data_IF_604843099555
#
_entry.id   IF_604843099555
#
_cell.length_a   1.000
_cell.length_b   1.000
_cell.length_c   1.000
_cell.angle_alpha   90.00
_cell.angle_beta   90.00
_cell.angle_gamma   90.00
#
_symmetry.space_group_name_H-M   'P 1'
#
loop_
_entity.id
_entity.type
_entity.pdbx_description
1 polymer ?
#
# COMPACT_ATOMS: atom_id res chain seq x y z
N UNK A 1 -8.91 -24.38 -8.89
CA UNK A 1 -9.56 -23.05 -7.97
C UNK A 1 -8.45 -22.68 -7.91
N UNK A 2 -8.43 -21.20 -7.93
CA UNK A 2 -7.20 -20.47 -7.29
C UNK A 2 -6.75 -20.10 -5.98
N UNK A 3 -5.33 -20.64 -5.46
CA UNK A 3 -4.74 -20.76 -4.52
C UNK A 3 -4.61 -19.65 -3.60
N UNK A 4 -4.76 -18.94 -2.28
CA UNK A 4 -4.49 -17.90 -2.28
C UNK A 4 -3.86 -17.77 -0.73
N UNK A 5 -2.94 -16.81 -0.76
CA UNK A 5 -1.93 -16.78 0.57
C UNK A 5 -2.57 -15.68 1.52
N UNK A 6 -2.47 -14.89 1.87
CA UNK A 6 -2.73 -13.55 2.82
C UNK A 6 -1.46 -13.61 4.01
N UNK A 7 -0.95 -12.50 3.65
CA UNK A 7 -0.04 -11.66 4.48
C UNK A 7 -1.04 -10.35 5.07
N UNK A 8 -1.60 -10.20 6.39
CA UNK A 8 -2.41 -9.39 7.56
C UNK A 8 -4.02 -9.47 7.12
N UNK A 9 -4.47 -11.06 6.86
CA UNK A 9 -5.99 -11.43 6.87
C UNK A 9 -6.71 -10.17 7.45
N UNK A 10 -6.54 -10.19 9.01
CA UNK A 10 -7.30 -9.51 10.01
C UNK A 10 -7.20 -8.01 10.00
N UNK A 11 -6.34 -7.43 9.00
CA UNK A 11 -6.35 -6.07 8.69
C UNK A 11 -7.44 -5.42 7.49
N UNK A 12 -7.91 -4.06 7.64
CA UNK A 12 -8.80 -3.71 6.23
C UNK A 12 -8.74 -4.44 5.22
N UNK A 13 -7.35 -4.29 4.78
CA UNK A 13 -7.08 -4.92 2.86
C UNK A 13 -7.82 -6.58 3.04
N UNK A 14 -6.54 -7.25 3.98
CA UNK A 14 -7.25 -9.02 4.43
C UNK A 14 -8.41 -9.33 4.68
N UNK A 15 -9.44 -8.58 5.38
CA UNK A 15 -10.63 -8.52 6.06
C UNK A 15 -11.75 -8.91 4.14
N UNK A 16 -11.43 -7.68 3.73
CA UNK A 16 -12.12 -7.46 2.11
C UNK A 16 -11.88 -8.52 1.39
N UNK A 17 -10.19 -8.81 1.26
CA UNK A 17 -10.23 -9.93 0.49
C UNK A 17 -10.68 -11.41 0.79
N UNK A 18 -10.73 -11.72 1.84
CA UNK A 18 -11.50 -12.83 2.85
C UNK A 18 -13.02 -12.76 2.19
N UNK A 19 -13.97 -11.51 2.05
CA UNK A 19 -15.00 -11.10 1.81
C UNK A 19 -15.47 -11.43 -0.29
N UNK A 20 -14.27 -10.96 -0.96
CA UNK A 20 -13.78 -11.59 -2.48
C UNK A 20 -14.23 -12.68 -2.91
N UNK A 21 -13.05 -13.40 -1.35
CA UNK A 21 -13.21 -15.00 -1.58
C UNK A 21 -14.45 -15.97 -1.27
N UNK A 22 -14.95 -15.29 -0.07
CA UNK A 22 -16.70 -15.72 0.35
C UNK A 22 -17.58 -15.62 -0.69
N UNK A 23 -17.77 -14.55 -1.59
CA UNK A 23 -18.32 -14.41 -2.69
C UNK A 23 -18.13 -15.60 -3.70
N UNK A 24 -16.94 -15.95 -4.04
CA UNK A 24 -16.21 -16.24 -5.29
C UNK A 24 -15.60 -17.96 -4.84
N UNK A 25 -16.01 -18.78 -3.82
CA UNK A 25 -15.68 -20.21 -3.50
C UNK A 25 -15.45 -21.01 -4.51
N UNK A 26 -16.38 -20.80 -5.35
CA UNK A 26 -16.20 -22.07 -6.49
C UNK A 26 -14.91 -21.65 -7.41
N UNK A 27 -13.96 -20.29 -6.91
CA UNK A 27 -13.12 -20.19 -7.83
C UNK A 27 -11.63 -19.85 -6.71
N UNK A 28 -11.76 -19.35 -5.95
CA UNK A 28 -10.60 -19.53 -4.70
C UNK A 28 -10.75 -19.70 -3.30
N UNK A 29 -9.61 -20.57 -3.33
CA UNK A 29 -9.26 -21.18 -2.06
C UNK A 29 -8.54 -20.18 -1.28
N UNK A 30 -8.09 -20.26 0.11
CA UNK A 30 -7.23 -19.94 0.93
C UNK A 30 -6.19 -21.06 1.27
N UNK A 31 -5.13 -20.47 1.39
CA UNK A 31 -4.11 -21.62 1.85
C UNK A 31 -3.12 -20.86 3.13
N UNK A 32 -3.01 -19.66 3.60
CA UNK A 32 -2.04 -19.74 4.35
C UNK A 32 -2.39 -18.01 4.61
N UNK A 33 -2.92 -18.02 5.95
CA UNK A 33 -3.35 -16.84 6.73
C UNK A 33 -2.17 -16.14 7.86
N UNK A 34 -1.82 -14.66 7.84
CA UNK A 34 -1.39 -14.19 8.65
C UNK A 34 -2.15 -13.15 9.28
N UNK A 35 -1.98 -12.77 10.68
CA UNK A 35 -2.47 -12.03 11.40
C UNK A 35 -1.22 -11.07 12.69
N UNK A 36 -1.72 -9.90 12.85
CA UNK A 36 -0.79 -9.01 13.84
C UNK A 36 -2.09 -9.48 15.01
N UNK A 37 -2.24 -8.55 16.29
CA UNK A 37 -2.99 -8.66 16.83
C UNK A 37 -4.59 -9.71 17.38
N UNK A 38 -4.75 -9.31 16.28
CA UNK A 38 -6.65 -9.79 16.19
C UNK A 38 -6.73 -11.03 16.25
N UNK A 39 -6.43 -12.24 17.54
CA UNK A 39 -6.60 -13.42 17.25
C UNK A 39 -7.76 -13.78 17.48
N UNK A 40 -9.12 -13.30 18.07
CA UNK A 40 -10.23 -13.66 17.70
C UNK A 40 -11.31 -13.80 16.45
N UNK A 41 -10.65 -12.83 15.66
CA UNK A 41 -10.97 -12.49 14.22
C UNK A 41 -10.24 -13.98 13.60
N UNK A 42 -9.15 -13.87 14.11
CA UNK A 42 -8.77 -14.66 13.39
C UNK A 42 -9.03 -16.03 13.55
N UNK A 43 -9.27 -16.66 14.60
CA UNK A 43 -10.06 -17.90 15.10
C UNK A 43 -11.18 -18.13 14.04
N UNK A 44 -12.34 -16.97 14.11
CA UNK A 44 -13.13 -17.12 12.55
C UNK A 44 -12.96 -17.60 11.15
N UNK A 45 -11.83 -16.70 11.20
CA UNK A 45 -11.52 -16.54 9.78
C UNK A 45 -10.14 -18.20 9.27
N UNK A 46 -9.93 -18.66 10.22
CA UNK A 46 -9.46 -20.36 10.64
C UNK A 46 -10.65 -21.28 10.20
N UNK A 47 -11.72 -21.26 11.09
CA UNK A 47 -12.94 -21.59 11.28
C UNK A 47 -13.55 -22.15 9.84
N UNK A 48 -13.32 -20.58 8.99
CA UNK A 48 -14.27 -20.27 8.08
C UNK A 48 -13.37 -21.21 6.75
N UNK A 49 -12.23 -20.77 6.59
CA UNK A 49 -11.49 -20.84 5.11
C UNK A 49 -10.72 -22.04 5.58
N UNK A 50 -10.35 -22.42 6.83
CA UNK A 50 -9.56 -23.74 6.80
C UNK A 50 -8.31 -23.59 6.22
N UNK A 51 -7.11 -22.80 6.38
CA UNK A 51 -6.10 -22.34 5.73
C UNK A 51 -5.08 -23.50 6.29
N UNK A 52 -4.30 -24.43 5.66
CA UNK A 52 -3.10 -24.77 5.87
C UNK A 52 -1.97 -24.49 6.51
N UNK A 53 -1.40 -23.46 6.44
CA UNK A 53 -0.57 -22.52 7.58
C UNK A 53 -1.28 -21.02 8.08
N UNK A 54 -0.47 -20.62 9.27
CA UNK A 54 -0.94 -19.76 10.06
C UNK A 54 -0.01 -18.89 11.07
N UNK A 55 -0.09 -17.81 10.43
CA UNK A 55 0.93 -17.00 11.36
C UNK A 55 0.29 -16.02 11.96
N UNK A 56 1.23 -16.05 13.45
CA UNK A 56 0.71 -15.03 14.15
C UNK A 56 1.93 -14.35 14.43
N UNK A 57 1.60 -12.97 14.92
CA UNK A 57 2.86 -12.25 15.24
C UNK A 57 3.93 -12.60 16.69
N UNK A 58 3.35 -13.50 17.62
CA UNK A 58 3.76 -14.04 18.58
C UNK A 58 3.86 -15.03 18.85
N UNK A 59 5.01 -16.28 19.31
CA UNK A 59 4.72 -17.55 19.63
C UNK A 59 3.71 -17.84 21.02
N UNK A 60 3.16 -17.21 21.48
CA UNK A 60 2.24 -17.57 22.79
C UNK A 60 0.93 -17.20 21.65
N UNK A 61 0.73 -16.27 20.70
CA UNK A 61 -0.70 -16.23 19.91
C UNK A 61 -0.43 -17.97 19.46
N UNK A 62 0.15 -18.09 18.75
CA UNK A 62 0.27 -19.48 18.36
C UNK A 62 -0.38 -20.55 18.41
N UNK A 63 0.96 -20.74 19.40
CA UNK A 63 0.38 -21.86 20.72
C UNK A 63 -1.17 -21.50 21.19
N UNK A 64 -1.59 -20.41 21.29
CA UNK A 64 -2.76 -20.42 21.79
C UNK A 64 -3.35 -20.77 20.71
N UNK A 65 -3.71 -20.38 19.47
CA UNK A 65 -4.73 -21.18 18.29
C UNK A 65 -4.25 -22.98 18.27
N UNK A 66 -3.12 -23.09 18.54
CA UNK A 66 -2.72 -24.24 17.83
C UNK A 66 -3.31 -25.36 19.01
N UNK A 67 -3.80 -24.94 20.72
CA UNK A 67 -4.52 -25.40 21.45
C UNK A 67 -5.56 -25.55 21.06
N UNK A 68 -6.35 -24.53 20.68
CA UNK A 68 -7.90 -24.47 20.42
C UNK A 68 -8.73 -24.96 18.94
N UNK A 69 -7.61 -25.19 18.15
CA UNK A 69 -8.11 -26.15 16.85
C UNK A 69 -7.44 -27.53 17.04
N UNK A 70 -6.88 -28.02 17.85
CA UNK A 70 -6.01 -29.52 18.12
C UNK A 70 -6.90 -30.26 17.49
N UNK A 71 -8.33 -30.47 17.84
CA UNK A 71 -9.74 -31.52 18.07
C UNK A 71 -10.51 -30.78 16.74
N UNK A 72 -10.41 -29.83 16.61
CA UNK A 72 -11.26 -29.28 15.49
C UNK A 72 -10.92 -29.19 14.21
N UNK A 73 -10.09 -28.92 13.71
CA UNK A 73 -9.45 -29.48 12.12
C UNK A 73 -8.70 -30.24 12.07
N UNK A 74 -8.45 -30.06 10.48
CA UNK A 74 -7.27 -31.03 9.84
C UNK A 74 -6.02 -29.99 10.37
N UNK A 75 -5.28 -31.10 10.20
CA UNK A 75 -3.46 -30.44 10.54
C UNK A 75 -2.95 -29.37 9.96
N UNK A 76 -3.43 -28.17 10.78
CA UNK A 76 -3.40 -26.86 9.99
C UNK A 76 -1.93 -26.58 10.98
N UNK A 77 -0.47 -26.04 10.57
CA UNK A 77 0.11 -25.38 10.63
C UNK A 77 0.29 -24.18 11.57
N UNK A 78 1.20 -24.06 12.47
CA UNK A 78 1.15 -22.80 12.92
C UNK A 78 2.74 -22.02 13.05
N UNK A 79 3.15 -20.96 12.94
CA UNK A 79 4.29 -20.11 12.94
C UNK A 79 3.77 -18.81 13.80
N UNK A 80 5.20 -18.11 13.53
CA UNK A 80 5.01 -16.47 13.84
C UNK A 80 6.28 -16.41 14.13
N UNK A 81 6.29 -14.23 14.02
CA UNK A 81 6.73 -13.48 13.83
C UNK A 81 7.63 -13.48 12.50
N UNK A 82 8.74 -12.95 12.34
CA UNK A 82 9.24 -12.70 11.19
C UNK A 82 9.59 -13.80 10.03
N UNK A 83 9.90 -14.99 10.65
CA UNK A 83 10.40 -16.26 10.09
C UNK A 83 9.42 -16.78 9.59
N UNK A 84 7.77 -16.81 10.21
CA UNK A 84 6.67 -17.14 10.43
C UNK A 84 5.82 -16.66 8.97
N UNK A 85 6.52 -15.31 8.50
CA UNK A 85 5.51 -14.10 7.30
C UNK A 85 6.44 -14.65 6.00
N UNK A 86 7.98 -15.13 6.44
CA UNK A 86 8.98 -15.47 5.25
C UNK A 86 8.27 -16.98 4.71
N UNK A 87 8.25 -17.53 5.39
CA UNK A 87 7.15 -18.74 5.55
C UNK A 87 6.27 -18.92 4.50
N UNK A 88 5.14 -18.16 4.96
CA UNK A 88 4.11 -17.75 4.31
C UNK A 88 4.19 -17.02 3.07
N UNK A 89 5.42 -16.58 2.73
CA UNK A 89 5.55 -15.55 1.78
C UNK A 89 6.51 -16.82 0.39
N UNK A 90 6.66 -17.86 1.10
CA UNK A 90 6.90 -18.70 0.26
C UNK A 90 6.04 -19.81 -0.28
N UNK A 91 5.33 -19.96 0.36
CA UNK A 91 3.96 -21.29 0.62
C UNK A 91 3.36 -21.46 -0.67
N UNK A 92 3.52 -23.02 -0.93
CA UNK A 92 3.07 -23.07 -2.26
C UNK A 92 1.23 -22.70 -2.27
N UNK A 93 1.28 -21.52 -3.00
CA UNK A 93 0.09 -21.32 -3.51
C UNK A 93 -0.29 -20.06 -5.26
N UNK A 94 -0.90 -20.18 -5.41
CA UNK A 94 -1.04 -19.56 -7.08
C UNK A 94 -0.63 -17.88 -6.91
N UNK A 95 -1.51 -17.02 -5.70
CA UNK A 95 -1.03 -16.00 -5.44
C UNK A 95 -1.01 -15.31 -3.97
N UNK A 96 -0.09 -14.83 -3.58
CA UNK A 96 -0.26 -14.15 -2.29
C UNK A 96 -0.44 -12.80 -2.00
N UNK A 97 -1.34 -12.65 -1.51
CA UNK A 97 -1.85 -10.83 -1.03
C UNK A 97 -0.86 -10.62 -0.14
N UNK A 98 -0.35 -9.14 -0.41
CA UNK A 98 0.46 -8.80 0.31
C UNK A 98 0.33 -7.81 1.22
N UNK A 99 -0.93 -7.56 2.25
CA UNK A 99 -1.41 -6.60 3.18
C UNK A 99 -0.47 -6.09 4.27
N UNK A 100 0.27 -6.17 4.65
CA UNK A 100 1.31 -5.52 5.38
C UNK A 100 1.34 -4.27 5.71
N UNK A 101 1.55 -4.05 6.56
CA UNK A 101 1.93 -1.94 6.52
C UNK A 101 2.93 -1.80 6.39
N UNK A 102 3.76 -0.52 5.92
CA UNK A 102 5.64 -0.39 6.10
C UNK A 102 6.34 -0.99 5.81
N UNK A 103 7.21 -0.73 6.11
CA UNK A 103 8.60 -1.55 5.56
C UNK A 103 8.71 -3.10 5.42
N UNK A 104 7.54 -3.44 6.45
CA UNK A 104 7.82 -4.96 7.29
C UNK A 104 6.89 -5.85 5.90
N UNK A 105 6.41 -5.18 4.87
CA UNK A 105 6.34 -5.89 3.49
C UNK A 105 6.80 -6.09 2.91
N UNK A 106 7.90 -5.46 3.02
CA UNK A 106 8.79 -5.53 1.31
C UNK A 106 9.66 -6.98 1.33
N UNK A 107 10.37 -7.60 2.90
CA UNK A 107 11.38 -8.65 2.55
C UNK A 107 9.77 -9.96 2.27
N UNK A 108 9.13 -10.25 2.89
CA UNK A 108 7.97 -10.90 2.39
C UNK A 108 7.85 -10.93 0.88
N UNK A 109 8.26 -9.94 0.19
CA UNK A 109 7.39 -9.49 -1.16
C UNK A 109 8.58 -9.89 -1.87
N UNK A 110 9.40 -9.85 -1.46
CA UNK A 110 11.11 -10.12 -1.95
C UNK A 110 11.06 -11.84 -2.32
N UNK A 111 10.79 -12.49 -0.89
CA UNK A 111 10.85 -13.98 -0.86
C UNK A 111 9.76 -14.20 -1.90
N UNK A 112 8.75 -14.17 -1.36
CA UNK A 112 7.78 -14.66 -2.51
C UNK A 112 8.21 -14.77 -3.98
N UNK A 113 8.82 -13.60 -4.28
CA UNK A 113 9.40 -13.71 -5.99
C UNK A 113 10.15 -14.60 -5.83
N UNK A 114 11.08 -14.53 -4.74
CA UNK A 114 12.08 -15.77 -4.98
C UNK A 114 11.88 -17.07 -5.21
N UNK A 115 10.16 -17.24 -4.57
CA UNK A 115 9.80 -19.01 -4.57
C UNK A 115 8.90 -18.84 -5.65
N UNK A 116 8.98 -17.78 -6.59
CA UNK A 116 7.93 -18.01 -8.17
C UNK A 116 6.55 -17.94 -7.54
N UNK A 117 6.44 -16.88 -6.50
CA UNK A 117 4.92 -16.79 -6.32
C UNK A 117 4.75 -15.27 -7.39
N UNK A 118 3.05 -15.26 -7.38
CA UNK A 118 2.33 -14.14 -8.35
C UNK A 118 2.21 -13.72 -7.10
N UNK A 119 2.10 -12.17 -7.11
CA UNK A 119 1.70 -10.65 -6.31
C UNK A 119 0.51 -10.20 -6.55
N UNK A 120 -0.25 -9.76 -5.26
CA UNK A 120 -1.23 -8.95 -5.41
C UNK A 120 -0.46 -8.32 -4.27
N UNK A 121 -0.22 -6.85 -4.60
CA UNK A 121 0.31 -6.44 -3.60
C UNK A 121 -0.56 -5.00 -3.39
N UNK A 122 -0.43 -4.87 -2.11
CA UNK A 122 -1.55 -4.08 -1.45
C UNK A 122 -0.44 -2.77 -0.50
N UNK A 123 0.75 -3.37 -0.14
CA UNK A 123 2.12 -2.89 0.49
C UNK A 123 2.89 -2.25 -0.63
N UNK A 124 2.53 -1.21 -0.77
CA UNK A 124 3.05 -0.21 -1.41
C UNK A 124 4.22 0.45 -1.12
N UNK A 125 4.80 0.30 0.43
CA UNK A 125 6.23 0.22 0.84
C UNK A 125 7.14 -0.46 -0.18
N UNK A 126 6.91 -1.50 -0.03
CA UNK A 126 7.74 -2.64 -0.75
C UNK A 126 8.89 -1.90 -2.21
N UNK A 127 7.28 -1.35 -2.87
CA UNK A 127 7.85 -0.41 -4.22
C UNK A 127 8.45 0.90 -3.90
N UNK A 128 8.12 1.41 -2.62
CA UNK A 128 8.68 2.24 -2.69
C UNK A 128 9.70 2.47 -2.03
N UNK A 129 10.49 1.64 -1.49
CA UNK A 129 12.13 1.32 -0.41
C UNK A 129 12.82 0.36 -1.32
N UNK A 130 12.19 -0.65 -2.60
CA UNK A 130 12.94 -1.28 -2.81
C UNK A 130 12.52 -1.48 -4.43
N UNK A 131 11.51 -0.89 -5.02
CA UNK A 131 10.86 -0.75 -6.36
C UNK A 131 12.05 -1.69 -7.75
N UNK A 132 13.51 -0.93 -7.54
CA UNK A 132 13.97 -1.47 -8.31
C UNK A 132 14.32 -3.12 -8.02
N UNK A 133 14.91 -3.08 -6.62
CA UNK A 133 15.30 -4.87 -6.01
C UNK A 133 14.15 -5.74 -6.67
N UNK A 134 12.93 -5.03 -6.63
CA UNK A 134 11.50 -6.14 -6.22
C UNK A 134 11.06 -5.82 -7.65
N UNK A 135 11.62 -5.17 -8.55
CA UNK A 135 10.90 -5.12 -10.15
C UNK A 135 11.35 -5.67 -10.52
N UNK A 136 13.00 -5.73 -10.64
CA UNK A 136 13.97 -6.47 -11.37
C UNK A 136 13.86 -7.99 -11.41
N UNK A 137 13.80 -8.41 -10.08
CA UNK A 137 13.50 -9.83 -9.51
C UNK A 137 12.26 -10.49 -9.94
N UNK A 138 11.60 -9.56 -10.13
CA UNK A 138 10.06 -10.03 -10.47
C UNK A 138 10.29 -10.51 -12.06
N UNK A 139 10.87 -9.76 -12.50
CA UNK A 139 11.19 -9.63 -14.26
C UNK A 139 11.98 -11.23 -14.71
N UNK A 140 12.70 -11.30 -13.72
CA UNK A 140 14.24 -12.56 -13.75
C UNK A 140 13.52 -13.64 -13.56
N UNK A 141 12.24 -13.78 -12.47
CA UNK A 141 11.52 -15.21 -12.09
C UNK A 141 10.17 -15.09 -12.83
N UNK A 142 9.97 -14.47 -13.98
CA UNK A 142 8.46 -14.12 -14.46
C UNK A 142 7.71 -14.45 -13.68
N UNK A 143 7.35 -13.39 -12.51
CA UNK A 143 6.45 -13.46 -11.53
C UNK A 143 5.90 -12.13 -11.74
N UNK A 144 4.14 -12.30 -11.76
CA UNK A 144 3.58 -11.01 -11.78
C UNK A 144 3.50 -10.22 -10.55
N UNK A 145 3.76 -8.84 -10.35
CA UNK A 145 2.84 -8.17 -9.44
C UNK A 145 1.45 -7.51 -10.05
N UNK A 146 0.41 -7.62 -9.38
CA UNK A 146 -0.82 -7.08 -9.54
C UNK A 146 -1.07 -5.98 -8.63
N UNK A 147 -1.32 -4.53 -8.86
CA UNK A 147 -1.87 -3.92 -7.71
C UNK A 147 -2.83 -4.22 -7.23
N UNK A 148 -3.22 -3.73 -5.99
CA UNK A 148 -4.21 -3.72 -5.20
C UNK A 148 -4.54 -2.10 -4.54
N UNK A 149 -3.68 -1.39 -4.89
CA UNK A 149 -3.86 -0.18 -4.41
C UNK A 149 -4.79 0.66 -5.69
N UNK A 150 -5.62 1.24 -5.22
CA UNK A 150 -6.71 1.63 -6.01
C UNK A 150 -6.69 2.37 -7.53
N UNK A 151 -5.42 3.05 -7.18
CA UNK A 151 -5.54 4.34 -7.74
C UNK A 151 -4.66 3.36 -8.92
N UNK A 152 -3.16 2.41 -8.59
CA UNK A 152 -2.75 1.85 -9.45
C UNK A 152 -3.47 0.46 -10.51
N UNK A 153 -4.98 -0.47 -9.44
CA UNK A 153 -5.57 -1.09 -10.25
C UNK A 153 -6.18 -0.50 -11.19
N UNK A 154 -6.68 0.89 -10.88
CA UNK A 154 -7.27 1.54 -12.06
C UNK A 154 -6.35 2.01 -13.24
N UNK A 155 -5.11 2.62 -12.87
CA UNK A 155 -4.04 2.98 -14.09
C UNK A 155 -3.70 1.34 -14.77
N UNK A 156 -3.30 0.29 -13.97
CA UNK A 156 -3.24 -1.36 -14.91
C UNK A 156 -4.66 -1.59 -15.62
N UNK A 157 -5.91 -1.03 -15.28
CA UNK A 157 -7.26 -1.50 -16.20
C UNK A 157 -7.16 -0.56 -17.37
N UNK A 158 -6.60 0.52 -17.05
CA UNK A 158 -6.57 1.49 -17.94
C UNK A 158 -5.77 1.07 -19.24
N UNK A 159 -4.61 0.45 -19.23
CA UNK A 159 -3.72 0.19 -19.83
C UNK A 159 -4.02 -1.39 -20.20
N UNK A 160 -5.01 -2.08 -19.90
CA UNK A 160 -5.12 -3.49 -20.79
C UNK A 160 -5.67 -3.23 -22.44
N UNK A 161 -4.84 -4.16 -23.32
CA UNK A 161 -5.18 -4.40 -24.91
C UNK A 161 -4.30 -3.16 -25.11
N UNK A 162 -3.06 -2.41 -24.57
CA UNK A 162 -2.73 -1.12 -25.00
C UNK A 162 -0.75 -1.32 -24.65
N UNK A 163 0.00 -1.01 -25.10
CA UNK A 163 1.37 -1.44 -25.42
C UNK A 163 1.76 0.14 -24.45
N UNK A 164 2.86 -0.49 -23.43
CA UNK A 164 2.96 0.39 -22.48
C UNK A 164 4.25 1.25 -23.07
N UNK A 165 4.73 1.13 -24.81
CA UNK A 165 5.43 2.45 -24.52
C UNK A 165 4.22 3.82 -26.19
N UNK A 166 3.01 3.57 -25.65
CA UNK A 166 2.05 3.85 -26.35
C UNK A 166 1.55 5.05 -25.50
N UNK A 167 1.95 4.88 -24.30
CA UNK A 167 1.62 5.69 -22.84
C UNK A 167 2.55 6.97 -23.20
N UNK A 168 1.74 8.44 -22.77
CA UNK A 168 2.70 9.51 -22.44
C UNK A 168 2.55 10.14 -21.15
N UNK A 169 1.18 9.43 -20.71
CA UNK A 169 1.12 10.22 -19.01
C UNK A 169 0.20 9.74 -18.17
N UNK A 170 0.67 9.31 -17.23
CA UNK A 170 -0.46 8.82 -16.12
C UNK A 170 -0.95 10.22 -15.19
N UNK A 171 -2.31 9.77 -14.76
CA UNK A 171 -3.13 10.81 -14.20
C UNK A 171 -3.23 9.98 -12.82
N UNK A 172 -2.28 10.39 -11.85
CA UNK A 172 -2.56 9.97 -10.50
C UNK A 172 -3.67 10.48 -9.57
N UNK A 173 -4.69 10.08 -9.33
CA UNK A 173 -5.83 11.03 -8.55
C UNK A 173 -5.71 10.92 -7.04
N UNK A 174 -5.94 11.86 -6.51
CA UNK A 174 -6.15 11.96 -5.13
C UNK A 174 -7.51 12.61 -4.54
N UNK A 175 -7.43 12.26 -3.47
CA UNK A 175 -8.69 12.86 -2.68
C UNK A 175 -8.54 14.28 -2.74
N UNK A 176 -7.57 14.51 -2.01
CA UNK A 176 -6.50 15.72 -1.47
C UNK A 176 -6.87 16.14 0.32
N UNK A 177 -7.55 14.95 0.88
CA UNK A 177 -7.09 14.53 2.37
C UNK A 177 -8.09 15.49 2.89
N UNK A 178 -8.40 15.23 4.04
CA UNK A 178 -8.85 16.48 5.40
C UNK A 178 -8.89 17.38 5.43
N UNK A 179 -7.70 18.29 4.94
CA UNK A 179 -6.74 19.74 4.67
C UNK A 179 -7.26 20.47 3.69
N UNK A 180 -7.54 19.75 2.23
CA UNK A 180 -7.47 20.18 1.37
C UNK A 180 -7.82 21.87 1.21
N UNK A 181 -7.27 22.60 0.73
CA UNK A 181 -7.71 24.14 0.66
C UNK A 181 -6.82 24.70 1.58
N UNK A 182 -6.48 24.26 3.02
CA UNK A 182 -5.84 24.88 3.74
C UNK A 182 -4.26 25.20 3.57
N UNK A 183 -3.97 26.49 4.41
CA UNK A 183 -2.78 27.36 3.88
C UNK A 183 -1.95 26.44 5.04
N UNK A 184 -0.48 26.43 5.03
CA UNK A 184 0.63 25.97 5.50
C UNK A 184 0.37 26.71 7.41
N UNK A 185 -0.19 27.78 7.46
CA UNK A 185 0.25 28.37 8.62
C UNK A 185 -1.38 27.28 9.73
N UNK A 186 -2.47 27.75 8.67
CA UNK A 186 -3.71 26.88 9.07
C UNK A 186 -3.73 25.69 9.63
N UNK A 187 -2.83 24.34 8.66
CA UNK A 187 -2.05 23.87 9.14
C UNK A 187 -1.34 23.05 10.72
N UNK A 188 -0.73 24.29 11.37
CA UNK A 188 0.02 24.02 12.23
C UNK A 188 -0.76 23.94 13.87
N UNK A 189 -1.63 24.15 13.74
CA UNK A 189 -2.49 23.78 14.76
C UNK A 189 -3.18 22.49 14.88
N UNK A 190 -3.52 21.71 13.82
CA UNK A 190 -4.67 20.61 13.53
C UNK A 190 -4.18 19.69 14.05
N UNK A 191 -5.34 18.95 15.01
CA UNK A 191 -5.10 18.03 15.92
C UNK A 191 -4.90 16.57 15.08
N UNK A 192 -4.74 15.64 16.05
CA UNK A 192 -4.76 14.40 15.62
C UNK A 192 -6.24 13.75 15.21
N UNK A 193 -7.43 14.06 15.66
CA UNK A 193 -8.33 14.03 15.45
C UNK A 193 -9.01 14.18 14.21
N UNK A 194 -8.36 16.00 14.02
CA UNK A 194 -8.79 16.20 12.75
C UNK A 194 -7.96 15.46 11.75
N UNK A 195 -6.94 15.00 11.57
CA UNK A 195 -6.27 14.74 10.37
C UNK A 195 -6.77 13.07 10.54
N UNK A 196 -7.20 12.51 11.52
CA UNK A 196 -7.99 10.86 11.08
C UNK A 196 -9.09 11.19 10.76
N UNK A 197 -10.16 12.38 10.95
CA UNK A 197 -11.39 12.26 10.15
C UNK A 197 -11.06 12.68 8.84
N UNK A 198 -10.59 11.61 7.72
CA UNK A 198 -10.30 11.20 6.31
C UNK A 198 -12.34 11.69 5.63
N UNK A 199 -12.70 12.00 4.96
CA UNK A 199 -14.14 12.41 3.99
C UNK A 199 -14.55 11.64 3.47
N UNK A 200 -14.06 10.55 3.01
CA UNK A 200 -14.23 9.35 2.45
C UNK A 200 -14.08 7.96 2.40
N UNK A 201 -12.92 7.79 2.71
CA UNK A 201 -12.76 6.57 2.90
C UNK A 201 -12.20 6.23 4.24
N UNK A 202 -12.46 4.88 4.60
CA UNK A 202 -12.49 4.26 6.10
C UNK A 202 -10.87 3.57 6.51
N UNK A 203 -9.94 4.45 6.78
CA UNK A 203 -8.64 3.05 6.80
C UNK A 203 -8.05 3.51 8.45
N UNK A 204 -6.74 2.72 8.24
CA UNK A 204 -5.98 2.47 9.25
C UNK A 204 -5.06 4.28 9.43
N UNK A 205 -5.12 3.98 11.05
CA UNK A 205 -4.53 5.61 11.25
C UNK A 205 -3.20 6.27 10.28
N UNK A 206 -1.91 5.27 10.09
CA UNK A 206 -0.60 5.33 9.95
C UNK A 206 -1.42 6.17 8.17
N UNK A 207 -2.08 5.22 7.13
CA UNK A 207 -2.40 5.92 6.01
C UNK A 207 -3.18 7.31 5.81
N UNK A 208 -4.38 6.71 7.06
CA UNK A 208 -4.75 8.19 7.32
C UNK A 208 -4.51 9.46 7.33
N UNK A 209 -2.95 9.19 7.51
CA UNK A 209 -2.38 10.76 7.94
C UNK A 209 -1.56 10.91 7.10
N UNK A 210 -0.49 9.74 6.30
CA UNK A 210 -0.56 9.68 4.74
C UNK A 210 -1.21 10.53 3.85
N UNK A 211 -2.84 10.30 4.24
CA UNK A 211 -3.17 11.18 3.01
C UNK A 211 -3.53 12.60 3.46
N UNK A 212 -3.64 13.09 4.85
CA UNK A 212 -4.18 14.27 5.48
C UNK A 212 -2.75 14.84 4.61
N UNK A 213 -1.58 14.52 4.96
CA UNK A 213 -0.19 15.22 4.68
C UNK A 213 0.23 15.45 3.18
N UNK A 214 -0.62 14.42 2.52
CA UNK A 214 -0.30 13.52 0.97
C UNK A 214 0.97 13.36 0.65
N UNK A 215 2.09 12.72 1.67
CA UNK A 215 2.55 11.65 1.71
C UNK A 215 1.82 10.46 0.98
N UNK A 216 0.79 10.03 1.28
CA UNK A 216 0.34 8.82 0.33
C UNK A 216 0.13 9.00 -0.34
N UNK A 217 -0.12 9.84 -1.47
CA UNK A 217 -0.26 10.38 -2.99
C UNK A 217 1.51 10.38 -3.62
N UNK A 218 2.64 10.90 -2.55
CA UNK A 218 3.57 10.85 -2.76
C UNK A 218 4.34 9.47 -3.06
N UNK A 219 3.94 8.71 -2.17
CA UNK A 219 4.09 6.98 -1.96
C UNK A 219 4.04 6.48 -3.52
N UNK A 220 2.34 6.52 -3.46
CA UNK A 220 1.72 5.88 -4.43
C UNK A 220 2.58 6.50 -5.85
N UNK A 221 3.32 8.21 -6.11
CA UNK A 221 3.83 8.23 -7.44
C UNK A 221 4.73 7.22 -7.30
N UNK A 222 6.08 6.84 -6.45
CA UNK A 222 6.89 6.21 -6.66
C UNK A 222 6.48 4.59 -6.90
N UNK A 223 5.25 3.94 -6.45
CA UNK A 223 4.91 3.04 -6.42
C UNK A 223 4.58 2.62 -8.18
N UNK A 224 3.90 4.55 -8.60
CA UNK A 224 3.29 3.86 -10.20
C UNK A 224 4.29 4.10 -11.29
N UNK A 225 5.65 4.90 -10.90
CA UNK A 225 6.92 4.74 -11.53
C UNK A 225 7.15 3.10 -11.38
N UNK A 226 7.63 2.89 -10.94
CA UNK A 226 8.42 0.82 -10.61
C UNK A 226 7.12 -0.26 -11.52
N UNK A 227 6.00 0.11 -10.78
CA UNK A 227 5.30 -0.85 -11.45
C UNK A 227 4.82 -0.95 -13.20
N UNK A 228 4.80 0.67 -13.39
CA UNK A 228 4.07 0.91 -14.96
C UNK A 228 5.58 1.54 -15.58
N UNK A 229 7.10 1.28 -15.26
CA UNK A 229 8.02 2.07 -15.67
C UNK A 229 8.08 3.14 -16.36
N UNK A 230 7.28 3.92 -15.66
CA UNK A 230 7.26 5.24 -16.12
C UNK A 230 8.20 6.54 -15.23
N UNK A 231 8.38 7.47 -16.06
CA UNK A 231 9.31 8.66 -15.42
C UNK A 231 8.17 9.00 -14.71
N UNK A 232 8.95 9.83 -12.98
CA UNK A 232 8.72 10.85 -12.42
C UNK A 232 7.51 11.78 -13.07
N UNK A 233 8.49 12.74 -14.34
CA UNK A 233 7.86 13.54 -14.54
C UNK A 233 6.79 13.45 -15.66
N UNK A 234 6.43 12.26 -16.02
CA UNK A 234 5.05 11.66 -16.71
C UNK A 234 4.40 11.46 -16.06
N UNK A 235 3.96 11.20 -14.41
CA UNK A 235 3.44 10.77 -13.64
C UNK A 235 2.58 12.35 -12.79
N UNK A 236 1.46 12.83 -13.47
CA UNK A 236 0.78 13.81 -12.63
C UNK A 236 -0.35 13.79 -11.83
N UNK A 237 -0.06 14.32 -10.43
CA UNK A 237 -1.54 14.22 -9.45
C UNK A 237 -2.52 15.46 -9.59
N UNK A 238 -3.23 14.83 -9.72
CA UNK A 238 -4.74 15.19 -9.22
C UNK A 238 -5.44 15.35 -7.98
N UNK A 239 -5.80 16.25 -7.84
CA UNK A 239 -6.86 16.04 -6.76
C UNK A 239 -8.43 16.19 -6.86
N UNK A 240 -8.94 15.10 -7.10
CA UNK A 240 -10.33 14.60 -7.20
C UNK A 240 -11.07 14.49 -5.74
N UNK A 241 -11.71 15.48 -5.32
CA UNK A 241 -12.13 15.39 -4.19
C UNK A 241 -13.40 14.25 -3.69
N UNK A 242 -13.92 14.21 -4.86
CA UNK A 242 -15.53 13.30 -5.12
C UNK A 242 -14.73 11.57 -5.49
N UNK A 243 -13.38 11.30 -5.68
CA UNK A 243 -12.91 10.06 -5.28
C UNK A 243 -13.74 9.13 -6.48
N UNK A 244 -14.17 9.74 -7.20
CA UNK A 244 -14.94 8.90 -8.07
C UNK A 244 -14.14 7.88 -9.83
N UNK A 245 -13.49 8.78 -9.73
CA UNK A 245 -12.38 8.98 -10.99
C UNK A 245 -10.60 8.25 -10.19
N UNK A 246 -10.81 6.84 -10.23
CA UNK A 246 -9.87 6.53 -9.33
C UNK A 246 -8.25 6.37 -10.05
N UNK A 247 -8.01 7.13 -11.13
CA UNK A 247 -6.89 7.62 -11.89
C UNK A 247 -6.78 6.92 -13.33
N UNK A 248 -6.36 7.13 -14.11
CA UNK A 248 -5.76 7.39 -15.52
C UNK A 248 -4.76 7.47 -16.45
N UNK A 249 -4.65 7.24 -17.93
CA UNK A 249 -3.81 7.40 -18.33
C UNK A 249 -4.13 7.88 -19.95
N UNK A 250 -2.50 8.85 -20.46
CA UNK A 250 -3.35 9.47 -21.30
C UNK A 250 -2.11 9.07 -22.27
N UNK A 251 -2.74 8.47 -23.73
CA UNK A 251 -1.76 8.07 -24.62
C UNK A 251 -0.83 9.44 -25.74
N UNK A 252 -0.26 8.81 -26.56
CA UNK A 252 0.62 9.77 -27.42
C UNK A 252 -0.75 10.19 -28.16
N UNK A 253 -1.48 9.74 -28.54
CA UNK A 253 -2.87 10.12 -29.59
C UNK A 253 -3.67 10.88 -28.69
N UNK A 254 -3.25 11.51 -27.55
CA UNK A 254 -3.63 12.10 -26.45
C UNK A 254 -4.87 11.85 -25.96
N UNK A 255 -5.50 10.39 -26.19
CA UNK A 255 -6.95 10.25 -25.67
C UNK A 255 -6.44 9.55 -24.06
N UNK A 256 -7.28 10.16 -23.21
CA UNK A 256 -7.23 9.36 -21.73
C UNK A 256 -8.18 8.79 -21.54
N UNK A 257 -7.64 7.68 -21.19
CA UNK A 257 -8.63 6.61 -20.21
C UNK A 257 -8.22 6.67 -18.90
N UNK A 258 -10.16 6.68 -18.13
CA UNK A 258 -9.65 6.45 -16.79
C UNK A 258 -10.86 5.32 -16.30
N UNK A 259 -10.26 4.96 -15.08
CA UNK A 259 -11.45 4.39 -14.62
C UNK A 259 -12.48 4.58 -13.26
N UNK A 260 -13.40 4.54 -13.41
CA UNK A 260 -14.08 5.31 -12.24
C UNK A 260 -15.28 4.29 -11.84
N UNK A 261 -15.25 4.48 -10.65
CA UNK A 261 -16.34 3.28 -9.84
C UNK A 261 -16.46 4.58 -7.90
N UNK A 262 -17.18 3.29 -7.55
CA UNK A 262 -17.68 3.37 -6.27
C UNK A 262 -16.22 3.36 -5.18
N UNK A 263 -16.13 4.09 -4.35
CA UNK A 263 -14.71 3.86 -3.43
C UNK A 263 -15.04 2.73 -2.58
N UNK A 264 -14.70 1.50 -2.89
CA UNK A 264 -14.62 -0.05 -2.58
C UNK A 264 -13.35 -0.80 -2.85
N UNK A 265 -12.64 -1.14 -1.95
CA UNK A 265 -11.52 -1.92 -2.32
C UNK A 265 -11.21 -3.32 -2.63
N UNK A 266 -12.77 -4.04 -2.43
CA UNK A 266 -13.06 -5.24 -2.70
C UNK A 266 -12.97 -5.10 -4.48
N UNK A 267 -13.35 -4.25 -5.16
CA UNK A 267 -13.14 -3.74 -6.73
C UNK A 267 -11.48 -4.48 -6.98
N UNK A 268 -10.52 -3.20 -6.68
CA UNK A 268 -8.80 -3.69 -7.02
C UNK A 268 -8.75 -5.24 -6.44
N UNK A 269 -8.91 -4.84 -5.56
CA UNK A 269 -8.56 -6.91 -5.08
C UNK A 269 -9.41 -7.90 -5.77
N UNK A 270 -10.44 -7.75 -6.08
CA UNK A 270 -11.19 -8.72 -6.99
C UNK A 270 -10.62 -8.77 -9.04
N UNK A 271 -9.80 -7.58 -9.04
CA UNK A 271 -9.50 -7.31 -10.33
C UNK A 271 -8.17 -8.81 -10.30
N UNK A 272 -7.12 -7.94 -9.15
CA UNK A 272 -6.17 -8.30 -8.44
C UNK A 272 -6.37 -10.34 -8.60
N UNK A 273 -6.97 -10.76 -7.59
CA UNK A 273 -7.33 -12.37 -7.88
C UNK A 273 -7.51 -13.06 -9.28
N UNK A 274 -8.68 -12.51 -9.88
CA UNK A 274 -9.35 -12.72 -11.33
C UNK A 274 -8.35 -12.40 -12.78
N UNK A 275 -7.87 -11.76 -12.30
CA UNK A 275 -7.10 -11.28 -13.89
C UNK A 275 -6.26 -12.71 -14.48
N UNK A 276 -7.07 -12.41 -16.13
CA UNK A 276 -7.39 -11.52 -16.81
C UNK A 276 -9.17 -11.67 -16.94
N UNK A 277 -9.60 -12.10 -15.63
CA UNK A 277 -10.99 -12.38 -15.94
C UNK A 277 -11.18 -11.30 -15.12
N UNK A 278 -13.14 -10.94 -15.11
CA UNK A 278 -13.70 -10.17 -14.00
C UNK A 278 -15.02 -10.76 -13.60
N UNK A 279 -14.76 -10.88 -12.35
CA UNK A 279 -16.02 -11.61 -11.20
C UNK A 279 -16.87 -10.66 -11.06
N UNK A 280 -18.12 -10.95 -10.79
CA UNK A 280 -19.52 -10.52 -10.64
C UNK A 280 -19.39 -10.20 -9.06
N UNK A 281 -19.38 -8.82 -8.69
CA UNK A 281 -19.40 -8.74 -6.90
C UNK A 281 -20.80 -7.82 -6.92
N UNK A 282 -20.95 -8.01 -5.30
CA UNK A 282 -22.02 -7.48 -4.56
C UNK A 282 -21.61 -6.25 -4.20
N UNK A 283 -20.89 -5.44 -4.63
CA UNK A 283 -20.92 -3.68 -4.65
C UNK A 283 -21.92 -2.84 -5.41
N UNK A 284 -21.99 -1.49 -4.98
CA UNK A 284 -23.18 -0.57 -5.67
C UNK A 284 -22.84 -0.16 -6.92
N UNK A 285 -23.29 0.03 -7.72
CA UNK A 285 -22.90 0.73 -9.36
C UNK A 285 -22.58 2.24 -8.66
N UNK A 286 -21.46 2.45 -9.71
CA UNK A 286 -21.82 3.91 -10.01
C UNK A 286 -23.18 5.05 -10.54
N UNK A 287 -23.40 5.66 -9.87
CA UNK A 287 -24.67 6.32 -10.47
C UNK A 287 -24.29 7.50 -10.88
N UNK A 288 -24.76 7.62 -12.46
CA UNK A 288 -24.08 8.92 -13.18
C UNK A 288 -24.96 10.06 -13.33
N UNK A 289 -25.95 10.15 -12.62
CA UNK A 289 -27.19 11.34 -12.26
C UNK A 289 -27.21 11.83 -10.81
N UNK A 290 -25.87 11.48 -9.96
CA UNK A 290 -25.78 10.99 -8.71
C UNK A 290 -24.35 11.27 -7.97
N UNK A 291 -23.56 10.58 -7.62
CA UNK A 291 -21.99 10.65 -7.32
C UNK A 291 -21.08 10.70 -8.57
N UNK A 292 -21.50 10.20 -10.13
CA UNK A 292 -20.98 10.62 -11.06
C UNK A 292 -21.32 11.76 -11.80
N UNK A 293 -22.42 12.49 -11.21
CA UNK A 293 -22.89 14.15 -12.46
C UNK A 293 -22.15 15.12 -12.30
N UNK A 294 -20.91 14.81 -11.03
CA UNK A 294 -20.33 16.11 -11.56
C UNK A 294 -18.49 15.31 -11.14
N UNK A 295 -17.40 15.68 -11.90
CA UNK A 295 -16.34 15.95 -12.05
C UNK A 295 -15.58 16.90 -11.35
N UNK A 296 -14.88 16.97 -10.16
CA UNK A 296 -13.49 17.88 -10.48
C UNK A 296 -12.39 17.41 -10.36
N UNK A 297 -11.43 18.58 -10.83
CA UNK A 297 -9.55 18.15 -10.76
C UNK A 297 -9.19 19.34 -10.45
N UNK A 298 -7.95 19.38 -8.84
CA UNK A 298 -7.70 20.53 -8.82
C UNK A 298 -6.19 20.10 -8.83
N UNK A 299 -5.09 20.92 -9.29
CA UNK A 299 -3.74 20.98 -9.15
C UNK A 299 -3.75 20.67 -7.33
N UNK A 300 -2.49 20.15 -7.28
CA UNK A 300 -2.37 20.04 -5.50
C UNK A 300 -1.03 20.67 -4.90
N UNK A 301 -1.42 21.66 -4.26
CA UNK A 301 -0.75 22.48 -3.46
C UNK A 301 0.76 21.87 -2.88
N UNK A 302 1.69 22.39 -3.39
CA UNK A 302 2.69 21.54 -3.14
C UNK A 302 3.62 22.52 -1.75
N UNK A 303 2.86 23.91 -1.88
CA UNK A 303 3.82 24.80 -0.43
C UNK A 303 2.84 24.23 0.65
N UNK A 304 1.59 24.38 1.14
CA UNK A 304 1.10 23.59 1.97
C UNK A 304 1.70 22.45 2.40
N UNK A 305 1.47 21.35 1.59
CA UNK A 305 1.59 19.88 1.21
C UNK A 305 3.06 19.51 0.97
N UNK A 306 3.71 19.79 1.94
CA UNK A 306 5.90 19.86 1.95
C UNK A 306 5.65 18.39 1.48
N UNK A 307 5.03 17.21 2.04
CA UNK A 307 4.95 16.44 2.25
C UNK A 307 5.15 15.11 0.67
N UNK A 308 4.52 15.66 -0.14
CA UNK A 308 4.12 15.42 -1.66
C UNK A 308 5.37 16.20 -2.50
N UNK A 309 5.83 17.28 -2.25
CA UNK A 309 7.32 17.70 -2.38
C UNK A 309 8.34 16.73 -2.78
N UNK A 310 8.45 16.50 -1.03
CA UNK A 310 9.63 15.83 -1.06
C UNK A 310 9.50 14.13 -1.69
N UNK A 311 8.42 13.71 -1.44
CA UNK A 311 8.48 12.65 -2.42
C UNK A 311 8.27 12.71 -3.30
N UNK A 312 8.12 13.36 -4.28
CA UNK A 312 8.51 13.39 -5.95
C UNK A 312 10.13 13.50 -6.07
N UNK A 313 10.50 14.66 -5.02
CA UNK A 313 12.09 15.26 -5.21
C UNK A 313 13.28 13.40 -4.91
N UNK A 314 12.59 12.83 -3.76
CA UNK A 314 12.96 11.54 -4.15
C UNK A 314 13.24 10.54 -4.74
N UNK A 315 11.78 10.72 -5.41
CA UNK A 315 11.64 9.84 -6.53
C UNK A 315 12.03 10.33 -7.65
N UNK A 316 12.62 11.73 -7.80
CA UNK A 316 13.73 12.31 -9.31
C UNK A 316 14.83 11.43 -8.86
N UNK A 317 15.38 12.15 -7.70
CA UNK A 317 16.70 11.49 -6.34
C UNK A 317 16.97 9.73 -7.08
N UNK A 318 16.35 9.15 -6.46
CA UNK A 318 16.17 8.07 -6.92
C UNK A 318 17.14 7.10 -5.94
N UNK A 319 17.81 6.02 -6.05
CA UNK A 319 19.08 5.41 -5.36
C UNK A 319 18.06 5.18 -3.75
N UNK A 320 18.48 5.60 -2.87
CA UNK A 320 17.56 4.97 -1.46
C UNK A 320 16.95 6.30 -0.76
N UNK A 321 16.92 7.35 -1.24
CA UNK A 321 16.45 8.54 -0.86
C UNK A 321 14.60 8.22 -0.46
N UNK A 322 13.80 7.31 -1.71
CA UNK A 322 12.51 6.74 -1.03
C UNK A 322 12.99 5.72 0.18
N UNK A 323 13.79 5.25 0.43
CA UNK A 323 13.91 4.02 1.69
C UNK A 323 14.08 4.78 2.34
N UNK A 324 14.65 6.10 2.65
CA UNK A 324 15.08 6.95 3.78
C UNK A 324 14.05 7.82 4.11
N UNK A 325 13.14 8.47 3.39
CA UNK A 325 11.84 8.79 3.09
C UNK A 325 11.48 8.27 3.84
N UNK A 326 10.76 7.22 3.55
CA UNK A 326 9.48 6.08 3.66
C UNK A 326 10.08 5.72 5.28
N UNK A 327 11.23 5.25 5.66
CA UNK A 327 11.71 5.09 7.43
C UNK A 327 11.29 5.96 8.45
N UNK A 328 11.79 7.45 7.50
CA UNK A 328 11.57 8.60 8.65
C UNK A 328 10.29 8.94 8.49
N UNK A 329 9.22 8.89 7.77
CA UNK A 329 7.99 9.10 7.60
C UNK A 329 6.94 8.34 8.72
N UNK A 330 7.72 7.03 8.92
CA UNK A 330 6.84 5.90 9.64
C UNK A 330 6.88 6.48 10.78
N UNK A 331 7.99 6.55 11.44
CA UNK A 331 8.70 7.17 12.91
C UNK A 331 8.14 8.63 13.19
N UNK A 332 7.92 9.66 12.11
CA UNK A 332 6.65 10.97 12.35
C UNK A 332 5.57 10.71 12.39
N UNK A 333 5.18 10.12 11.85
CA UNK A 333 3.56 9.81 11.69
C UNK A 333 2.79 9.16 12.92
N UNK A 334 4.32 8.29 13.44
CA UNK A 334 3.21 7.52 14.54
C UNK A 334 3.87 8.74 15.36
N UNK A 335 4.92 9.42 15.83
CA UNK A 335 4.99 10.48 16.61
C UNK A 335 4.14 11.51 16.70
N UNK A 336 3.13 11.95 15.42
CA UNK A 336 2.40 12.81 15.54
C UNK A 336 1.27 12.05 16.03
N UNK A 337 0.61 11.00 15.84
CA UNK A 337 -0.33 10.09 16.98
C UNK A 337 -0.22 9.95 18.03
N UNK A 338 1.12 10.19 18.32
CA UNK A 338 1.19 10.16 19.61
C UNK A 338 1.31 11.65 20.84
N UNK A 339 1.16 12.85 20.10
CA UNK A 339 1.43 14.40 20.23
C UNK A 339 2.42 14.67 20.54
N UNK A 340 3.56 13.89 20.20
CA UNK A 340 5.03 14.36 20.38
C UNK A 340 5.35 15.56 19.50
N UNK A 341 4.95 15.55 18.26
CA UNK A 341 5.50 16.39 17.00
C UNK A 341 4.04 17.17 16.63
N UNK A 342 4.18 18.25 15.98
CA UNK A 342 2.78 18.74 15.19
C UNK A 342 2.84 18.36 13.97
N UNK A 343 2.07 18.56 12.99
CA UNK A 343 1.18 18.23 11.78
C UNK A 343 2.52 18.55 10.79
N UNK A 344 2.87 19.96 10.70
CA UNK A 344 3.85 20.33 9.85
C UNK A 344 5.13 19.89 10.15
N UNK A 345 5.17 19.37 11.02
CA UNK A 345 6.97 19.19 11.62
C UNK A 345 7.13 17.77 10.33
N UNK A 346 6.06 16.96 10.52
CA UNK A 346 6.39 15.54 9.99
C UNK A 346 6.87 15.88 8.37
N UNK A 347 6.76 16.65 7.47
CA UNK A 347 7.33 16.93 6.72
C UNK A 347 8.56 17.53 6.25
N UNK A 348 9.01 18.79 7.41
CA UNK A 348 10.07 19.51 7.89
C UNK A 348 10.96 18.57 8.26
N UNK A 349 10.59 17.43 9.29
CA UNK A 349 11.64 16.54 9.74
C UNK A 349 11.83 15.58 8.72
N UNK A 350 11.12 15.38 7.69
CA UNK A 350 11.46 14.30 6.22
C UNK A 350 12.61 14.94 5.62
N UNK A 351 12.14 16.38 5.79
CA UNK A 351 13.45 17.23 4.71
C UNK A 351 14.88 17.33 4.66
N UNK A 352 14.24 17.69 6.07
CA UNK A 352 16.20 18.05 6.96
C UNK A 352 16.59 16.53 7.43
N UNK A 353 16.10 15.05 7.39
CA UNK A 353 16.70 13.97 7.10
C UNK A 353 17.46 13.77 5.76
N UNK A 354 16.82 14.44 4.56
CA UNK A 354 17.28 13.81 3.56
C UNK A 354 18.09 14.75 3.28
N UNK A 355 18.41 16.00 3.32
CA UNK A 355 19.25 16.93 3.28
C UNK A 355 20.74 16.60 3.96
N UNK A 356 20.58 16.04 5.17
CA UNK A 356 21.79 15.73 6.24
C UNK A 356 22.08 14.29 5.69
N UNK A 357 21.67 13.34 5.54
CA UNK A 357 21.80 12.26 5.19
C UNK A 357 22.58 12.14 3.81
N UNK A 358 23.42 10.84 3.73
CA UNK A 358 23.88 10.48 2.38
C UNK A 358 23.17 8.85 1.51
N UNK A 359 21.95 9.59 0.65
CA UNK A 359 21.19 8.23 0.48
C UNK A 359 21.52 7.78 -0.97
N UNK A 360 22.54 7.89 -1.60
CA UNK A 360 23.26 8.25 -2.95
C UNK A 360 23.48 6.57 -3.24
N UNK A 361 23.43 5.90 -2.44
CA UNK A 361 24.22 4.49 -2.90
C UNK A 361 23.21 3.69 -3.70
N UNK A 362 23.95 2.63 -4.61
CA UNK A 362 22.85 1.67 -5.11
C UNK A 362 22.20 0.75 -4.24
N UNK A 363 20.46 1.07 -4.65
CA UNK A 363 20.17 -0.25 -3.49
C UNK A 363 20.24 -1.15 -3.72
N UNK A 364 20.09 -1.83 -2.92
CA UNK A 364 20.66 -3.60 -2.14
C UNK A 364 19.94 -3.93 -1.43
N UNK A 365 19.33 -5.45 -1.21
CA UNK A 365 18.33 -5.56 0.12
C UNK A 365 19.05 -5.27 1.28
N UNK A 366 20.30 -5.32 1.50
CA UNK A 366 21.11 -4.79 2.98
C UNK A 366 20.98 -3.62 2.91
N UNK A 367 21.26 -2.71 2.20
CA UNK A 367 21.38 -1.33 1.79
C UNK A 367 20.34 -0.74 1.87
N UNK A 368 19.07 -1.26 2.00
CA UNK A 368 17.81 -0.38 2.01
C UNK A 368 17.46 -0.66 3.47
N UNK A 369 17.23 -1.82 4.10
CA UNK A 369 17.20 -2.18 5.03
C UNK A 369 18.20 -1.20 6.57
N UNK A 370 19.59 -1.13 6.22
CA UNK A 370 20.56 -0.13 6.60
C UNK A 370 20.08 1.13 6.78
N UNK A 371 19.47 1.97 5.31
CA UNK A 371 19.15 3.07 5.22
C UNK A 371 17.52 3.23 6.04
N UNK A 372 17.21 2.42 6.12
CA UNK A 372 15.50 2.60 6.79
C UNK A 372 15.81 2.55 8.50
N UNK A 373 16.96 1.64 9.17
CA UNK A 373 17.24 1.93 10.09
C UNK A 373 17.72 3.34 10.69
N UNK A 374 18.81 3.69 9.88
CA UNK A 374 19.22 4.79 9.83
C UNK A 374 18.55 6.43 9.85
N UNK A 375 17.28 6.27 8.55
CA UNK A 375 16.67 7.43 8.81
C UNK A 375 15.63 7.29 10.00
N UNK A 376 15.07 5.88 10.64
CA UNK A 376 14.78 6.24 11.54
C UNK A 376 15.58 6.74 12.56
N UNK A 377 16.83 5.97 12.87
CA UNK A 377 17.53 7.16 14.32
C UNK A 377 17.94 8.41 13.96
N UNK A 378 17.61 9.17 12.62
CA UNK A 378 17.03 10.37 12.81
C UNK A 378 16.04 10.84 12.96
N UNK A 379 15.47 10.12 12.75
CA UNK A 379 14.37 10.87 12.96
C UNK A 379 13.75 10.62 14.60
N UNK A 380 14.22 9.91 15.09
CA UNK A 380 13.89 9.77 16.62
C UNK A 380 14.87 10.59 17.44
N UNK A 381 16.22 11.05 16.65
CA UNK A 381 17.24 12.15 17.45
C UNK A 381 16.53 13.58 16.93
N UNK A 382 16.09 13.97 16.14
CA UNK A 382 15.44 15.26 15.73
C UNK A 382 14.07 15.51 16.89
N UNK A 383 13.11 14.53 17.03
CA UNK A 383 11.81 14.33 18.20
C UNK A 383 12.38 14.66 19.26
N UNK A 384 13.73 14.09 19.82
CA UNK A 384 14.50 14.13 20.85
C UNK A 384 15.02 15.59 21.09
N UNK A 385 15.22 16.47 19.89
CA UNK A 385 15.81 17.85 20.21
C UNK A 385 14.85 18.79 20.21
N UNK A 386 13.81 18.10 19.96
CA UNK A 386 12.73 19.39 19.80
C UNK A 386 11.50 19.59 20.78
N UNK A 387 12.18 18.52 22.02
CA UNK A 387 11.49 18.61 23.38
C UNK A 387 12.32 19.76 24.36
#
# INVERSE_FOLDING_TARGET
MKEISILGSTGSIGTQALDVIRENRDKFAVKALSCGRNIELMKEQISEFEPELVVTETASDAKLLRAYFQDKTRNIEFAYGEEGLLELARYDADLLLNSLSGMRGMLPTYEAIKAGRNIALANKESLVVGGDVIMSSAAEMGVKILPVDSEHSAIFQCMQGNLNREIKKIYLTASGGPFRGYSRDELEGVSVEQALNHPKWSMGKKITIDSATLMNKGLELIEAKWLFNMNVDDIEVLVHPQSIVHSGVEFKDTAVIAQLGVPDMRIPIAVAFSYPDRLKMDVPALNFFDEGAKLTFEKPDLESFKCLKIAIEAARLGKLYPAAMNGANEVLVESFLNGEIGFNQIGDFIEEILNKGDFSKKPELDSILETDKIARSMAYDLIKGNK
#
